data_IF_451050744023
#
_entry.id   IF_451050744023
#
_cell.length_a   1.000
_cell.length_b   1.000
_cell.length_c   1.000
_cell.angle_alpha   90.00
_cell.angle_beta   90.00
_cell.angle_gamma   90.00
#
_symmetry.space_group_name_H-M   'P 1'
#
loop_
_entity.id
_entity.type
_entity.pdbx_description
1 polymer ?
#
# COMPACT_ATOMS: atom_id res chain seq x y z
N UNK A 1 6.84 12.25 8.18
CA UNK A 1 7.88 11.74 8.89
C UNK A 1 9.33 12.23 8.42
N UNK A 2 9.81 12.78 9.41
CA UNK A 2 11.62 13.00 9.15
C UNK A 2 12.47 11.46 8.92
N UNK A 3 13.54 11.56 7.89
CA UNK A 3 13.79 10.40 7.48
C UNK A 3 14.66 9.59 8.64
N UNK A 4 15.34 10.54 9.64
CA UNK A 4 15.92 9.64 10.71
C UNK A 4 15.05 9.28 11.36
N UNK A 5 13.76 9.20 11.43
CA UNK A 5 12.13 8.40 11.91
C UNK A 5 11.51 7.53 11.49
N UNK A 6 12.17 6.91 10.29
CA UNK A 6 11.84 5.93 9.45
C UNK A 6 11.62 4.66 9.54
N UNK A 7 12.80 4.26 10.55
CA UNK A 7 12.76 2.77 11.62
C UNK A 7 11.67 3.25 12.80
N UNK A 8 11.44 4.12 13.14
CA UNK A 8 10.23 4.16 14.18
C UNK A 8 9.37 3.01 14.16
N UNK A 9 8.75 2.30 15.25
CA UNK A 9 8.09 1.40 15.62
C UNK A 9 6.97 1.83 17.22
N UNK A 10 5.85 1.62 16.95
CA UNK A 10 5.41 1.55 18.24
C UNK A 10 5.16 0.46 19.14
N UNK A 11 5.39 -0.68 18.62
CA UNK A 11 6.04 -1.88 19.33
C UNK A 11 6.87 -2.54 18.78
N UNK A 12 7.80 -3.31 19.47
CA UNK A 12 8.44 -4.16 18.70
C UNK A 12 8.30 -5.19 17.82
N UNK A 13 7.01 -5.47 17.32
CA UNK A 13 6.49 -6.39 16.83
C UNK A 13 5.55 -5.42 15.38
N UNK A 14 5.42 -4.16 15.60
CA UNK A 14 5.44 -3.14 14.32
C UNK A 14 6.14 -2.92 13.61
N UNK A 15 5.28 -2.86 12.44
CA UNK A 15 5.72 -2.04 11.00
C UNK A 15 6.36 -1.13 11.45
N UNK A 16 7.98 -0.61 10.97
CA UNK A 16 7.99 0.99 11.22
C UNK A 16 7.57 1.44 10.23
N UNK A 17 7.73 2.77 10.41
CA UNK A 17 7.15 4.26 9.35
C UNK A 17 7.60 3.41 7.92
N UNK A 18 8.69 3.08 7.84
CA UNK A 18 9.29 2.83 6.55
C UNK A 18 8.77 1.87 5.83
N UNK A 19 8.19 0.63 6.75
CA UNK A 19 7.80 -0.42 6.65
C UNK A 19 6.33 -0.15 6.00
N UNK A 20 5.40 0.21 6.62
CA UNK A 20 3.95 0.69 6.34
C UNK A 20 3.99 1.34 5.31
N UNK A 21 4.93 2.32 5.03
CA UNK A 21 4.91 3.48 3.62
C UNK A 21 4.77 2.38 2.90
N UNK A 22 6.02 1.94 2.41
CA UNK A 22 6.45 0.88 1.29
C UNK A 22 5.42 -0.68 1.39
N UNK A 23 4.94 -0.82 2.36
CA UNK A 23 3.85 -1.96 2.68
C UNK A 23 2.45 -1.80 1.68
N UNK A 24 2.01 -0.60 1.90
CA UNK A 24 0.84 0.12 1.00
C UNK A 24 1.45 0.61 -0.14
N UNK A 25 2.73 0.07 -1.19
CA UNK A 25 2.78 0.41 -2.69
C UNK A 25 2.68 -1.36 -2.53
N UNK A 26 3.42 -2.06 -1.76
CA UNK A 26 3.42 -3.73 -2.32
C UNK A 26 1.94 -4.08 -2.46
N UNK A 27 1.28 -4.06 -1.58
CA UNK A 27 -0.22 -3.68 -1.56
C UNK A 27 -0.85 -3.69 -3.30
N UNK A 28 -0.46 -2.55 -3.19
CA UNK A 28 -1.21 -1.57 -3.96
C UNK A 28 -1.13 -2.43 -5.86
N UNK A 29 0.09 -2.66 -5.69
CA UNK A 29 0.93 -3.28 -7.01
C UNK A 29 0.24 -4.66 -6.94
N UNK A 30 0.24 -5.58 -5.79
CA UNK A 30 -0.20 -6.47 -5.62
C UNK A 30 -1.90 -7.13 -6.23
N UNK A 31 -2.22 -6.44 -5.68
CA UNK A 31 -3.68 -6.48 -5.86
C UNK A 31 -4.15 -6.24 -7.40
N UNK A 32 -3.76 -4.53 -7.65
CA UNK A 32 -3.96 -4.44 -8.70
C UNK A 32 -3.41 -5.33 -10.14
N UNK A 33 -2.48 -5.32 -10.51
CA UNK A 33 -1.52 -6.00 -10.67
C UNK A 33 -1.53 -7.52 -11.12
N UNK A 34 -1.86 -8.13 -10.16
CA UNK A 34 -1.27 -9.67 -9.62
C UNK A 34 -2.64 -10.39 -9.37
N UNK A 35 -3.25 -10.00 -8.67
CA UNK A 35 -4.73 -10.88 -8.28
C UNK A 35 -5.72 -10.39 -8.90
N UNK A 36 -5.62 -9.17 -9.50
CA UNK A 36 -7.26 -8.91 -10.33
C UNK A 36 -6.44 -8.53 -11.25
N UNK A 37 -5.38 -8.56 -11.58
CA UNK A 37 -4.46 -8.70 -13.24
C UNK A 37 -4.15 -9.54 -13.94
N UNK A 38 -3.30 -9.66 -14.51
CA UNK A 38 -2.73 -11.09 -14.64
C UNK A 38 -0.67 -11.48 -14.77
N UNK A 39 -0.19 -10.27 -13.88
CA UNK A 39 0.78 -10.29 -14.12
C UNK A 39 0.97 -11.25 -12.93
N UNK A 40 2.39 -11.90 -12.71
CA UNK A 40 2.86 -13.07 -12.05
C UNK A 40 3.13 -12.46 -10.20
N UNK A 41 2.51 -12.83 -9.32
CA UNK A 41 2.31 -12.19 -8.38
C UNK A 41 4.63 -12.25 -7.68
N UNK A 42 4.61 -11.04 -7.57
CA UNK A 42 5.57 -10.66 -6.28
C UNK A 42 5.37 -11.62 -4.89
N UNK A 43 6.29 -12.10 -4.40
CA UNK A 43 6.55 -12.63 -3.13
C UNK A 43 6.99 -11.76 -2.27
N UNK A 44 6.17 -11.03 -1.27
CA UNK A 44 6.61 -10.33 -0.12
C UNK A 44 8.10 -10.91 0.01
N UNK A 45 8.50 -12.01 0.38
CA UNK A 45 9.62 -12.52 1.24
C UNK A 45 11.02 -12.01 0.26
N UNK A 46 11.05 -12.18 -0.84
CA UNK A 46 11.83 -12.21 -1.92
C UNK A 46 12.27 -10.52 -2.90
N UNK A 47 10.76 -9.49 -2.93
CA UNK A 47 10.84 -8.56 -2.91
C UNK A 47 12.01 -7.43 -2.77
N UNK A 48 12.74 -7.35 -3.93
CA UNK A 48 13.66 -5.89 -3.48
C UNK A 48 12.92 -4.81 -4.12
N UNK A 49 12.02 -4.52 -4.90
CA UNK A 49 11.78 -3.08 -5.34
C UNK A 49 10.70 -2.33 -4.30
N UNK A 50 9.78 -3.49 -3.69
CA UNK A 50 8.81 -2.34 -3.30
C UNK A 50 8.78 -2.88 -1.31
N UNK A 51 9.99 -3.01 -1.42
CA UNK A 51 10.36 -3.49 0.09
C UNK A 51 11.44 -1.99 0.62
N UNK A 52 11.75 -1.89 2.21
CA UNK A 52 12.73 -0.81 2.36
C UNK A 52 13.51 -0.80 1.90
N UNK A 53 14.59 -2.29 2.38
CA UNK A 53 15.87 -2.29 1.52
C UNK A 53 16.67 -1.51 2.15
N UNK A 54 18.09 -0.37 0.92
CA UNK A 54 18.37 0.46 1.78
C UNK A 54 18.22 1.51 1.31
N UNK A 55 17.18 1.58 0.56
CA UNK A 55 16.51 2.92 0.21
C UNK A 55 16.27 4.39 0.76
N UNK A 56 16.98 5.14 0.32
CA UNK A 56 16.29 6.79 0.83
C UNK A 56 15.07 7.03 1.51
N UNK A 57 14.45 8.26 2.04
CA UNK A 57 13.20 8.29 1.91
C UNK A 57 12.96 8.88 0.36
N UNK A 58 13.67 9.54 0.07
CA UNK A 58 13.00 10.00 -1.86
C UNK A 58 12.73 8.99 -2.44
N UNK A 59 13.94 7.57 -2.53
CA UNK A 59 13.24 6.65 -3.04
C UNK A 59 12.14 5.70 -2.96
N UNK A 60 11.74 6.03 -1.86
CA UNK A 60 10.94 5.26 -1.64
C UNK A 60 9.87 5.95 -1.53
N UNK A 61 9.38 7.58 -1.52
CA UNK A 61 8.31 8.06 -2.00
C UNK A 61 8.18 7.81 -3.78
N UNK A 62 9.35 8.55 -4.50
CA UNK A 62 9.27 7.77 -5.65
C UNK A 62 8.46 6.68 -6.35
N UNK A 63 8.84 5.07 -5.58
CA UNK A 63 8.43 4.03 -5.64
C UNK A 63 6.95 3.79 -5.49
N UNK A 64 6.50 4.74 -4.35
CA UNK A 64 5.07 4.68 -3.93
C UNK A 64 4.22 5.48 -4.79
N UNK A 65 4.60 6.52 -5.61
CA UNK A 65 4.06 7.55 -6.29
C UNK A 65 4.16 6.90 -7.64
N UNK A 66 4.93 6.04 -8.11
CA UNK A 66 4.95 5.00 -9.02
C UNK A 66 3.83 4.36 -9.44
N UNK A 67 3.86 3.62 -7.91
CA UNK A 67 2.93 2.37 -7.94
C UNK A 67 1.73 3.02 -7.89
N UNK A 68 0.95 4.20 -7.42
CA UNK A 68 -0.17 4.75 -7.37
C UNK A 68 -0.47 5.01 -8.61
N UNK A 69 0.27 5.56 -9.43
CA UNK A 69 0.29 5.63 -10.87
C UNK A 69 0.01 4.65 -11.48
N UNK A 70 0.65 3.95 -11.50
CA UNK A 70 0.11 2.26 -12.12
C UNK A 70 -0.80 1.62 -11.57
N UNK A 71 -1.01 1.70 -10.45
CA UNK A 71 -2.91 1.34 -10.18
C UNK A 71 -3.64 2.16 -10.48
N UNK A 72 -3.68 3.88 -10.48
CA UNK A 72 -4.49 4.14 -11.25
C UNK A 72 -5.52 4.35 -12.63
N UNK A 73 -3.67 3.88 -13.14
CA UNK A 73 -4.14 3.48 -14.98
C UNK A 73 -4.54 2.20 -15.15
N UNK A 74 -4.02 0.95 -14.26
CA UNK A 74 -4.96 -0.16 -14.35
C UNK A 74 -6.24 0.12 -13.79
N UNK A 75 -6.92 0.81 -13.03
CA UNK A 75 -8.32 0.67 -12.56
C UNK A 75 -9.00 1.49 -13.32
N UNK A 76 -8.52 2.58 -14.45
CA UNK A 76 -9.10 3.21 -15.04
C UNK A 76 -9.18 2.59 -16.22
N UNK A 77 -8.52 1.47 -17.04
CA UNK A 77 -8.60 0.87 -17.64
C UNK A 77 -9.23 -0.22 -17.70
N UNK A 78 -9.44 -0.95 -16.22
CA UNK A 78 -10.55 -2.00 -16.18
C UNK A 78 -11.53 -2.32 -16.35
N UNK A 79 -11.96 -3.72 -17.42
CA UNK A 79 -13.13 -3.85 -17.88
C UNK A 79 -13.89 -4.03 -16.90
N UNK A 80 -15.34 -3.20 -17.10
CA UNK A 80 -16.20 -3.25 -16.32
C UNK A 80 -17.55 -4.84 -15.95
N UNK A 81 -16.79 -5.73 -17.25
CA UNK A 81 -18.14 -7.07 -17.44
C UNK A 81 -16.92 -7.65 -16.37
N UNK A 82 -16.12 -7.75 -15.88
CA UNK A 82 -15.10 -8.21 -14.93
C UNK A 82 -15.55 -8.09 -12.97
N UNK A 83 -15.71 -6.94 -13.00
CA UNK A 83 -16.15 -6.38 -12.00
C UNK A 83 -16.32 -7.24 -11.29
N UNK A 84 -17.67 -8.43 -11.52
CA UNK A 84 -18.38 -9.36 -10.48
C UNK A 84 -17.79 -10.92 -10.57
N UNK A 85 -15.95 -10.87 -10.97
CA UNK A 85 -15.49 -11.98 -11.20
C UNK A 85 -14.75 -12.30 -10.03
N UNK A 86 -14.71 -13.57 -9.23
CA UNK A 86 -14.20 -13.74 -8.19
C UNK A 86 -12.98 -14.63 -8.09
N UNK A 87 -11.51 -13.83 -8.19
CA UNK A 87 -10.55 -14.61 -7.59
C UNK A 87 -10.24 -15.16 -6.94
N UNK A 88 -9.05 -16.23 -6.74
CA UNK A 88 -9.12 -16.80 -5.42
C UNK A 88 -7.99 -16.16 -4.55
N UNK A 89 -8.77 -15.49 -3.27
CA UNK A 89 -8.29 -14.80 -2.44
C UNK A 89 -8.55 -15.57 -1.63
N UNK A 90 -7.33 -16.03 -1.22
CA UNK A 90 -7.51 -16.98 0.21
C UNK A 90 -8.61 -17.37 1.06
N UNK A 91 -9.17 -18.52 0.20
CA UNK A 91 -10.41 -18.88 0.07
C UNK A 91 -11.89 -17.54 0.54
N UNK A 92 -11.69 -16.37 0.33
CA UNK A 92 -12.41 -15.65 0.25
C UNK A 92 -13.32 -15.56 -0.56
N UNK A 93 -14.59 -15.26 -0.18
CA UNK A 93 -15.75 -15.02 -1.63
C UNK A 93 -16.01 -13.37 -2.18
N UNK A 94 -15.30 -13.02 -2.61
CA UNK A 94 -15.17 -11.59 -2.81
C UNK A 94 -15.04 -11.64 -4.48
N UNK A 95 -15.98 -10.41 -4.85
CA UNK A 95 -15.61 -9.86 -6.23
C UNK A 95 -14.08 -8.90 -6.51
N UNK A 96 -14.02 -9.43 -7.96
CA UNK A 96 -13.19 -7.70 -8.10
C UNK A 96 -13.09 -6.10 -7.93
N UNK A 97 -14.37 -6.22 -7.75
CA UNK A 97 -15.33 -4.75 -7.37
C UNK A 97 -15.03 -4.77 -5.79
N UNK A 98 -15.19 -5.80 -4.99
CA UNK A 98 -15.45 -5.63 -3.41
C UNK A 98 -13.74 -6.06 -3.70
N UNK A 99 -12.76 -6.02 -4.25
CA UNK A 99 -11.39 -6.18 -3.85
C UNK A 99 -10.73 -4.91 -4.22
N UNK A 100 -11.37 -4.12 -5.66
CA UNK A 100 -11.28 -3.02 -5.75
C UNK A 100 -11.59 -1.83 -4.58
N UNK A 101 -12.17 -1.90 -3.54
CA UNK A 101 -12.63 -1.20 -2.97
C UNK A 101 -11.80 -1.69 -1.63
N UNK A 102 -11.62 -2.57 -1.43
CA UNK A 102 -10.50 -3.22 -0.65
C UNK A 102 -8.73 -2.04 -0.33
N UNK A 103 -8.56 -1.72 -1.52
CA UNK A 103 -7.27 -1.15 -1.55
C UNK A 103 -7.27 0.05 -0.84
N UNK A 104 -8.36 0.82 -1.15
CA UNK A 104 -8.63 2.22 -0.52
C UNK A 104 -8.72 1.82 1.26
N UNK A 105 -9.64 0.63 1.77
CA UNK A 105 -9.42 0.65 3.01
C UNK A 105 -7.84 0.11 3.18
N UNK A 106 -7.56 -0.86 2.74
CA UNK A 106 -6.03 -0.99 3.23
C UNK A 106 -5.31 0.40 3.30
N UNK A 107 -5.06 1.10 1.85
CA UNK A 107 -4.31 2.12 2.26
C UNK A 107 -4.65 3.20 3.45
N UNK A 108 -6.26 3.60 3.84
CA UNK A 108 -6.47 3.83 5.13
C UNK A 108 -6.35 3.64 6.45
N UNK A 109 -6.13 2.04 6.72
CA UNK A 109 -5.44 1.21 7.52
C UNK A 109 -4.32 1.82 7.78
N UNK A 110 -3.48 1.46 7.06
CA UNK A 110 -2.16 1.78 7.03
C UNK A 110 -1.83 3.30 7.59
N UNK A 111 -2.32 3.93 6.48
CA UNK A 111 -2.10 5.23 6.73
C UNK A 111 -2.59 5.76 8.28
N UNK A 112 -3.89 5.33 8.34
CA UNK A 112 -4.00 5.18 10.31
C UNK A 112 -2.79 5.27 10.94
N UNK A 113 -2.38 3.92 10.49
CA UNK A 113 -0.96 4.02 12.19
C UNK A 113 0.19 4.34 11.61
N UNK A 114 0.27 4.85 10.51
CA UNK A 114 1.93 6.18 10.36
C UNK A 114 1.15 7.04 11.35
N UNK A 115 -0.07 7.71 10.74
CA UNK A 115 -0.67 9.03 11.94
C UNK A 115 -0.42 9.24 13.63
N UNK A 116 -0.41 7.85 13.79
CA UNK A 116 -0.54 7.81 15.02
C UNK A 116 0.95 7.55 15.41
N UNK A 117 1.98 7.19 14.82
CA UNK A 117 4.01 7.28 14.83
C UNK A 117 3.96 9.00 14.25
N UNK A 118 3.32 9.38 13.84
CA UNK A 118 3.46 10.88 13.57
C UNK A 118 3.17 11.77 15.03
N UNK A 119 2.32 10.91 15.80
CA UNK A 119 1.90 11.73 17.00
C UNK A 119 2.72 11.14 17.97
N UNK A 120 2.92 10.22 18.39
CA UNK A 120 4.09 9.62 18.89
C UNK A 120 5.54 10.09 18.75
N UNK A 121 5.54 10.73 17.94
CA UNK A 121 7.00 10.96 17.41
C UNK A 121 6.68 12.81 17.80
N UNK A 122 5.85 13.11 18.34
CA UNK A 122 5.44 14.79 18.44
C UNK A 122 5.17 15.41 17.15
N UNK A 123 5.20 14.97 16.11
CA UNK A 123 4.82 15.37 14.55
C UNK A 123 3.20 15.93 14.85
N UNK A 124 2.64 17.26 14.19
CA UNK A 124 1.20 16.87 13.78
C UNK A 124 0.62 16.50 12.36
N UNK A 125 0.27 14.87 12.17
CA UNK A 125 -0.02 14.91 10.67
C UNK A 125 -0.93 15.74 10.33
N UNK A 126 -0.60 15.61 8.79
CA UNK A 126 -2.02 16.65 7.35
C UNK A 126 -3.24 16.15 8.01
N UNK A 127 -4.34 17.42 7.98
CA UNK A 127 -5.08 17.00 7.75
C UNK A 127 -6.26 15.81 6.76
N UNK A 128 -6.75 15.22 7.65
CA UNK A 128 -7.40 13.80 7.02
C UNK A 128 -8.63 14.20 5.81
N UNK A 129 -9.38 15.23 5.68
CA UNK A 129 -10.32 15.61 4.98
C UNK A 129 -9.49 16.90 3.50
N UNK A 130 -7.84 17.30 3.65
CA UNK A 130 -7.28 17.95 2.34
C UNK A 130 -6.49 16.64 1.85
N UNK A 131 -6.90 15.36 2.21
CA UNK A 131 -5.99 14.69 1.57
C UNK A 131 -6.36 13.06 1.31
N UNK A 132 -8.19 13.39 0.98
CA UNK A 132 -8.88 12.33 0.77
C UNK A 132 -8.71 12.04 -0.86
#
# INVERSE_FOLDING_TARGET
MPEEKYDFKSTPESMSFAENLIHIGWAMDWHSQSLIGVREPRDWNTDMELKVGHKSKQEMIDKIVETFDKTINFIASFDIERLDQRPDYFGANRTKRQILMLLADHITHHRGQMLVYMRLNGIVPPRYVLYQ
#
